data_IF_007876450996
#
_entry.id   IF_007876450996
#
_cell.length_a   1.000
_cell.length_b   1.000
_cell.length_c   1.000
_cell.angle_alpha   90.00
_cell.angle_beta   90.00
_cell.angle_gamma   90.00
#
_symmetry.space_group_name_H-M   'P 1'
#
loop_
_entity.id
_entity.type
_entity.pdbx_description
1 polymer ?
#
# COMPACT_ATOMS: atom_id res chain seq x y z
N UNK A 1 21.02 31.39 -13.15
CA UNK A 1 19.60 30.57 -13.55
C UNK A 1 19.86 28.99 -13.31
N UNK A 2 19.10 28.42 -12.85
CA UNK A 2 18.33 27.24 -12.11
C UNK A 2 16.97 27.27 -12.08
N UNK A 3 16.40 28.00 -11.40
CA UNK A 3 14.97 27.43 -10.73
C UNK A 3 13.83 27.27 -11.35
N UNK A 4 13.51 27.19 -12.72
CA UNK A 4 12.72 27.15 -13.71
C UNK A 4 12.47 25.65 -14.08
N UNK A 5 13.90 24.70 -14.01
CA UNK A 5 13.73 23.05 -14.04
C UNK A 5 13.58 22.73 -12.61
N UNK A 6 13.84 22.65 -11.48
CA UNK A 6 13.38 22.40 -10.57
C UNK A 6 11.77 22.61 -10.19
N UNK A 7 10.97 23.35 -11.05
CA UNK A 7 9.53 23.97 -10.61
C UNK A 7 8.80 22.71 -11.47
N UNK A 8 9.36 22.57 -12.98
CA UNK A 8 8.66 21.69 -13.56
C UNK A 8 8.55 20.45 -13.09
N UNK A 9 9.97 20.22 -12.83
CA UNK A 9 9.98 18.59 -12.65
C UNK A 9 9.16 18.48 -10.91
N UNK A 10 9.22 19.21 -9.56
CA UNK A 10 7.89 19.39 -8.91
C UNK A 10 6.36 19.85 -9.30
N UNK A 11 6.21 19.91 -10.29
CA UNK A 11 4.66 20.20 -10.68
C UNK A 11 4.41 18.99 -11.29
N UNK A 12 5.45 18.16 -12.25
CA UNK A 12 5.03 16.85 -13.07
C UNK A 12 5.38 16.14 -11.69
N UNK A 13 5.90 15.95 -10.73
CA UNK A 13 5.74 14.94 -9.82
C UNK A 13 4.76 14.65 -8.82
N UNK A 14 4.26 15.83 -8.64
CA UNK A 14 3.03 16.15 -7.97
C UNK A 14 1.76 16.20 -8.53
N UNK A 15 1.92 16.30 -10.21
CA UNK A 15 0.74 15.91 -10.84
C UNK A 15 0.54 14.26 -10.78
N UNK A 16 1.61 13.61 -11.21
CA UNK A 16 1.88 12.17 -10.95
C UNK A 16 1.62 11.36 -9.56
N UNK A 17 1.70 11.99 -8.22
CA UNK A 17 1.08 12.07 -6.89
C UNK A 17 -0.15 12.00 -7.27
N UNK A 18 -1.10 12.90 -7.44
CA UNK A 18 -2.69 13.29 -7.69
C UNK A 18 -3.13 12.31 -8.10
N UNK A 19 -2.15 11.76 -9.37
CA UNK A 19 -3.30 10.60 -10.31
C UNK A 19 -2.86 9.53 -9.50
N UNK A 20 -1.82 9.18 -8.96
CA UNK A 20 -1.68 7.71 -8.46
C UNK A 20 -2.43 7.97 -7.12
N UNK A 21 -2.84 8.82 -6.25
CA UNK A 21 -3.57 8.89 -4.88
C UNK A 21 -5.17 8.44 -6.18
N UNK A 22 -5.59 9.32 -6.89
CA UNK A 22 -6.66 9.38 -7.12
C UNK A 22 -7.34 7.85 -7.58
N UNK A 23 -6.17 7.40 -8.20
CA UNK A 23 -6.23 5.45 -8.83
C UNK A 23 -6.65 5.02 -7.41
N UNK A 24 -5.58 5.11 -6.27
CA UNK A 24 -5.76 4.60 -5.15
C UNK A 24 -7.13 4.02 -4.50
N UNK A 25 -7.56 5.63 -4.15
CA UNK A 25 -8.69 6.10 -3.80
C UNK A 25 -10.03 5.36 -4.24
N UNK A 26 -9.72 5.78 -5.84
CA UNK A 26 -10.74 4.79 -6.63
C UNK A 26 -10.92 3.52 -6.48
N UNK A 27 -10.10 2.76 -5.69
CA UNK A 27 -9.97 1.49 -5.76
C UNK A 27 -10.04 0.94 -4.60
N UNK A 28 -9.95 2.03 -3.70
CA UNK A 28 -10.19 1.93 -1.93
C UNK A 28 -11.75 1.04 -1.50
N UNK A 29 -12.37 1.54 -2.38
CA UNK A 29 -13.96 0.64 -1.88
C UNK A 29 -14.33 0.38 -3.09
N UNK A 30 -13.46 0.12 -4.07
CA UNK A 30 -14.08 -0.94 -5.00
C UNK A 30 -13.96 -2.25 -4.72
N UNK A 31 -15.02 -2.95 -5.52
CA UNK A 31 -15.23 -4.09 -4.59
C UNK A 31 -14.14 -5.18 -5.40
N UNK A 32 -14.09 -6.57 -4.86
CA UNK A 32 -12.66 -7.59 -5.38
C UNK A 32 -13.28 -8.45 -6.77
N UNK A 33 -12.45 -8.72 -7.64
CA UNK A 33 -13.05 -9.09 -8.42
C UNK A 33 -13.75 -10.71 -8.44
N UNK A 34 -14.57 -11.14 -8.81
CA UNK A 34 -15.28 -12.23 -8.60
C UNK A 34 -14.33 -13.48 -8.27
N UNK A 35 -14.73 -13.91 -6.97
CA UNK A 35 -14.18 -14.75 -6.20
C UNK A 35 -12.57 -14.48 -5.52
N UNK A 36 -12.55 -13.42 -5.53
CA UNK A 36 -11.18 -12.96 -4.85
C UNK A 36 -11.34 -12.27 -3.58
N UNK A 37 -10.45 -11.63 -2.92
CA UNK A 37 -10.85 -10.32 -2.18
C UNK A 37 -8.98 -9.43 -2.18
N UNK A 38 -9.83 -8.12 -1.75
CA UNK A 38 -8.81 -7.59 -1.75
C UNK A 38 -8.14 -7.00 -0.33
N UNK A 39 -7.04 -6.77 -0.25
CA UNK A 39 -6.57 -5.82 1.60
C UNK A 39 -6.42 -4.82 1.42
N UNK A 40 -6.64 -3.81 2.25
CA UNK A 40 -6.66 -2.37 2.41
C UNK A 40 -5.60 -2.17 3.51
N UNK A 41 -4.68 -0.85 3.11
CA UNK A 41 -4.02 -0.43 3.93
C UNK A 41 -4.08 0.97 4.01
N UNK A 42 -4.05 0.99 5.71
CA UNK A 42 -3.76 2.14 5.73
C UNK A 42 -2.68 2.40 7.18
N UNK A 43 -2.18 3.50 6.64
CA UNK A 43 -0.46 4.17 7.05
C UNK A 43 -0.49 5.41 7.72
N UNK A 44 -0.04 5.72 8.73
CA UNK A 44 -0.30 6.74 9.91
C UNK A 44 0.88 7.49 10.26
N UNK A 45 1.79 8.59 10.69
CA UNK A 45 2.39 8.37 11.26
C UNK A 45 2.27 9.92 12.32
N UNK A 46 2.52 9.62 13.46
CA UNK A 46 2.06 10.76 14.40
C UNK A 46 0.73 11.11 14.57
N UNK A 47 -0.16 10.36 13.85
CA UNK A 47 -1.78 9.87 14.10
C UNK A 47 -2.20 10.38 12.50
N UNK A 48 -1.21 11.22 11.90
CA UNK A 48 -1.76 11.52 10.24
C UNK A 48 -1.27 10.64 9.65
N UNK A 49 -2.21 10.53 8.23
CA UNK A 49 -1.55 10.09 7.17
C UNK A 49 -0.52 10.13 6.46
N UNK A 50 0.20 9.09 6.62
CA UNK A 50 1.68 8.49 6.01
C UNK A 50 1.45 8.36 4.49
N UNK A 51 1.94 9.42 3.64
CA UNK A 51 2.18 9.52 2.00
C UNK A 51 3.65 8.65 2.13
N UNK A 52 3.59 7.69 1.24
CA UNK A 52 5.17 7.06 0.63
C UNK A 52 5.45 8.32 -0.70
N UNK A 53 6.75 8.33 -0.81
CA UNK A 53 7.23 8.38 -1.90
C UNK A 53 6.76 8.48 -3.76
N UNK A 54 6.29 9.44 -4.41
CA UNK A 54 6.46 9.28 -5.70
C UNK A 54 7.28 8.50 -6.58
N UNK A 55 7.48 7.26 -6.22
CA UNK A 55 8.86 6.39 -7.13
C UNK A 55 8.29 5.37 -8.05
N UNK A 56 9.16 4.43 -8.53
CA UNK A 56 9.42 3.32 -8.88
C UNK A 56 9.65 2.40 -7.65
N UNK A 57 10.35 3.47 -6.89
CA UNK A 57 11.08 1.94 -5.85
C UNK A 57 10.49 2.40 -4.64
N UNK A 58 9.75 1.23 -4.15
CA UNK A 58 9.19 0.96 -2.77
C UNK A 58 9.42 1.03 -1.77
N UNK A 59 8.74 1.72 -0.41
CA UNK A 59 9.13 1.84 0.57
C UNK A 59 8.89 0.83 1.24
N UNK A 60 7.98 0.07 1.14
CA UNK A 60 7.34 -1.36 1.85
C UNK A 60 7.31 -2.04 0.70
N UNK A 61 7.36 -3.48 1.55
CA UNK A 61 6.80 -4.75 0.50
C UNK A 61 5.61 -5.13 1.51
N UNK A 62 4.28 -5.65 0.84
CA UNK A 62 3.61 -5.94 1.58
C UNK A 62 3.67 -7.99 1.00
N UNK A 63 3.48 -8.65 1.86
CA UNK A 63 3.56 -10.13 2.28
C UNK A 63 2.19 -10.62 2.62
N UNK A 64 1.74 -11.61 1.47
CA UNK A 64 0.37 -12.83 1.96
C UNK A 64 1.56 -14.22 1.68
N UNK A 65 1.08 -14.74 2.90
CA UNK A 65 1.56 -16.10 3.04
C UNK A 65 0.46 -17.03 3.59
N UNK A 66 0.34 -17.72 2.79
CA UNK A 66 -0.22 -19.34 2.96
C UNK A 66 0.29 -20.15 3.05
N UNK A 67 -0.38 -21.50 3.76
CA UNK A 67 0.25 -22.70 3.61
C UNK A 67 0.76 -23.35 2.04
N UNK A 68 1.90 -23.46 1.56
CA UNK A 68 2.77 -23.79 0.56
C UNK A 68 2.97 -22.65 -0.88
N UNK A 69 1.80 -21.05 -0.37
CA UNK A 69 1.80 -19.91 -1.57
C UNK A 69 2.34 -19.04 -0.65
N UNK A 70 3.06 -17.86 -1.51
CA UNK A 70 3.28 -16.94 -0.98
C UNK A 70 2.91 -15.89 -2.13
N UNK A 71 2.66 -14.82 -1.68
CA UNK A 71 2.51 -13.57 -2.80
C UNK A 71 3.45 -12.02 -1.86
N UNK A 72 3.86 -11.08 -3.01
CA UNK A 72 4.50 -10.01 -2.54
C UNK A 72 4.48 -9.05 -3.25
N UNK A 73 3.80 -7.48 -2.84
CA UNK A 73 4.15 -7.16 -4.04
C UNK A 73 4.62 -5.15 -3.32
N UNK A 74 5.64 -4.57 -3.69
CA UNK A 74 6.23 -3.66 -3.57
C UNK A 74 5.30 -2.20 -3.31
N UNK A 75 5.54 -1.45 -2.46
CA UNK A 75 4.26 -0.60 -2.17
C UNK A 75 4.99 0.89 -1.65
N UNK A 76 3.94 2.25 -1.99
CA UNK A 76 4.03 3.11 -1.69
C UNK A 76 2.32 3.76 -1.40
N UNK A 77 2.21 3.99 0.08
CA UNK A 77 1.04 4.78 0.24
C UNK A 77 0.99 6.02 -0.38
N UNK A 78 -0.67 6.29 -0.76
CA UNK A 78 -0.95 7.45 -1.53
C UNK A 78 -0.96 8.77 -0.43
N UNK A 79 -1.46 10.11 -0.91
CA UNK A 79 -1.47 11.18 0.28
C UNK A 79 -1.98 10.88 1.16
N UNK A 80 -3.26 10.14 0.79
CA UNK A 80 -4.27 9.86 2.34
C UNK A 80 -3.99 8.09 2.95
N UNK A 81 -2.56 8.14 2.61
CA UNK A 81 -1.97 7.17 3.50
C UNK A 81 -2.49 5.95 3.29
N UNK A 82 -3.04 5.51 2.20
CA UNK A 82 -3.89 4.05 1.44
C UNK A 82 -2.83 3.44 0.34
N UNK A 83 -3.23 2.00 0.82
CA UNK A 83 -3.09 1.31 -0.72
C UNK A 83 -3.66 0.03 -0.59
N UNK A 84 -3.87 -0.50 -2.17
CA UNK A 84 -4.87 -1.55 -2.12
C UNK A 84 -3.64 -2.93 -2.65
N UNK A 85 -3.84 -4.00 -1.91
CA UNK A 85 -3.47 -5.32 -2.92
C UNK A 85 -4.58 -5.90 -2.80
N UNK A 86 -4.62 -6.30 -4.84
CA UNK A 86 -5.71 -6.91 -5.18
C UNK A 86 -5.34 -8.39 -5.34
N UNK A 87 -6.86 -8.89 -5.63
CA UNK A 87 -6.38 -10.12 -6.01
C UNK A 87 -6.21 -11.23 -5.68
N UNK A 88 -5.97 -11.32 -3.78
CA UNK A 88 -5.56 -12.22 -3.27
C UNK A 88 -7.27 -13.45 -3.50
N UNK A 89 -6.35 -14.67 -3.34
CA UNK A 89 -7.61 -15.89 -2.82
C UNK A 89 -8.07 -16.08 -1.63
N UNK A 90 -9.57 -17.05 -1.52
CA UNK A 90 -9.86 -17.55 -0.42
C UNK A 90 -8.87 -18.19 0.30
N UNK A 91 -8.63 -17.72 1.83
CA UNK A 91 -7.57 -18.39 2.29
C UNK A 91 -7.35 -18.21 3.70
N UNK A 92 -6.41 -18.93 4.83
CA UNK A 92 -5.89 -18.08 5.95
C UNK A 92 -4.68 -17.76 5.76
N UNK A 93 -4.00 -16.73 5.85
CA UNK A 93 -2.94 -15.75 5.26
C UNK A 93 -2.20 -15.34 6.98
N UNK A 94 -0.56 -15.11 6.78
CA UNK A 94 -0.15 -14.59 7.54
C UNK A 94 0.15 -13.07 6.81
N UNK A 95 -0.23 -12.12 6.95
CA UNK A 95 0.11 -10.94 6.23
C UNK A 95 1.53 -10.07 6.72
N UNK A 96 2.33 -9.32 6.12
CA UNK A 96 2.88 -8.80 6.86
C UNK A 96 3.83 -7.76 5.62
N UNK A 97 4.30 -6.91 6.18
CA UNK A 97 4.61 -5.58 5.63
C UNK A 97 5.85 -5.10 6.58
N UNK A 98 7.01 -4.79 5.38
CA UNK A 98 8.61 -4.76 5.99
C UNK A 98 8.44 -3.10 5.16
N UNK A 99 9.22 -2.55 6.08
CA UNK A 99 9.58 -1.74 5.75
C UNK A 99 11.12 -1.81 4.44
N UNK A 100 10.91 -0.81 3.95
CA UNK A 100 12.40 -1.26 2.46
C UNK A 100 13.36 0.12 2.72
N UNK A 101 14.47 1.20 2.31
CA UNK A 101 15.21 1.75 2.07
C UNK A 101 15.20 2.59 3.79
N UNK A 102 14.53 3.72 4.03
CA UNK A 102 14.70 4.43 5.32
C UNK A 102 13.96 3.74 6.29
N UNK A 103 12.99 2.74 5.98
CA UNK A 103 12.27 1.89 7.19
C UNK A 103 12.66 0.59 7.14
N UNK A 104 13.85 0.34 6.75
CA UNK A 104 14.59 -1.05 6.81
C UNK A 104 14.50 -1.76 8.29
N UNK A 105 14.11 -0.96 9.24
CA UNK A 105 14.17 -1.80 10.70
C UNK A 105 12.53 -1.71 10.60
N UNK A 106 11.57 -1.59 10.66
CA UNK A 106 10.28 -1.52 10.26
C UNK A 106 9.43 -2.88 9.96
N UNK A 107 8.67 -3.83 11.03
CA UNK A 107 7.90 -4.96 10.14
C UNK A 107 6.99 -4.61 11.57
N UNK A 108 5.35 -5.40 10.63
CA UNK A 108 4.10 -6.02 11.18
C UNK A 108 3.93 -7.11 10.64
N UNK A 109 3.20 -7.41 11.44
CA UNK A 109 2.63 -8.60 10.57
C UNK A 109 1.08 -8.86 11.91
N UNK A 110 0.36 -9.74 10.70
CA UNK A 110 -1.06 -10.03 11.03
C UNK A 110 -0.98 -11.52 10.63
N UNK A 111 -1.62 -12.46 12.09
CA UNK A 111 -1.46 -13.94 11.34
C UNK A 111 -2.67 -14.34 11.42
N UNK A 112 -3.39 -15.67 10.96
CA UNK A 112 -4.79 -16.06 11.09
C UNK A 112 -5.48 -15.16 10.55
N UNK A 113 -5.37 -14.25 9.54
CA UNK A 113 -6.25 -13.48 8.42
C UNK A 113 -7.01 -14.60 7.38
N UNK A 114 -8.18 -14.98 7.96
CA UNK A 114 -9.12 -15.97 6.90
C UNK A 114 -10.13 -14.47 6.26
N UNK A 115 -9.70 -14.53 4.90
CA UNK A 115 -10.35 -13.98 3.66
C UNK A 115 -11.19 -14.62 3.06
N UNK A 116 -12.57 -14.16 2.48
CA UNK A 116 -13.50 -14.56 1.58
C UNK A 116 -13.44 -13.96 0.49
N UNK A 117 -14.22 -14.66 -0.59
CA UNK A 117 -14.37 -14.13 -1.82
C UNK A 117 -15.46 -12.98 -1.37
N UNK A 118 -14.81 -11.78 -2.11
CA UNK A 118 -15.53 -10.42 -1.88
C UNK A 118 -15.01 -9.89 -0.51
N UNK A 119 -14.21 -9.91 -0.05
CA UNK A 119 -13.98 -9.24 1.20
C UNK A 119 -12.52 -8.22 1.51
N UNK A 120 -12.97 -6.90 1.84
CA UNK A 120 -12.18 -5.72 1.51
C UNK A 120 -11.47 -5.69 2.94
N UNK A 121 -10.63 -6.23 4.35
CA UNK A 121 -10.28 -6.12 5.46
C UNK A 121 -9.52 -5.31 5.08
N UNK A 122 -9.08 -4.18 6.14
CA UNK A 122 -8.43 -3.19 6.53
C UNK A 122 -7.22 -3.92 7.36
N UNK A 123 -6.01 -3.18 7.45
CA UNK A 123 -4.55 -3.59 8.13
C UNK A 123 -4.74 -2.01 8.22
N UNK A 124 -4.68 -1.57 9.63
CA UNK A 124 -3.45 0.12 9.63
C UNK A 124 -2.29 -0.38 10.46
N UNK A 125 -1.91 0.62 9.91
CA UNK A 125 -0.22 0.67 10.73
C UNK A 125 -0.12 2.10 11.01
N UNK A 126 0.73 2.27 12.13
CA UNK A 126 0.85 3.11 12.83
C UNK A 126 2.82 3.42 12.58
N UNK A 127 3.02 4.68 12.56
CA UNK A 127 4.66 4.43 12.35
C UNK A 127 5.00 5.67 13.83
N UNK A 128 5.44 5.19 14.74
CA UNK A 128 5.63 5.22 15.75
C UNK A 128 7.21 5.38 16.26
#
# INVERSE_FOLDING_TARGET
MNTVFAQEESATNKRMAEMMANMIDEIWDQSPDKGLANIRISMTKDGEPFAGKVSILTDFLFRAEQRGSQSSQGFNPNSNGRWVYEGLQPGTYKLVIEGINDFESWQWNKEGITVSAGDTPLFEISLD
#
